data_IF_161388774919
#
_entry.id   IF_161388774919
#
_cell.length_a   1.000
_cell.length_b   1.000
_cell.length_c   1.000
_cell.angle_alpha   90.00
_cell.angle_beta   90.00
_cell.angle_gamma   90.00
#
_symmetry.space_group_name_H-M   'P 1'
#
loop_
_entity.id
_entity.type
_entity.pdbx_description
1 polymer ?
#
# COMPACT_ATOMS: atom_id res chain seq x y z
N UNK A 1 -95.31 -18.46 24.22
CA UNK A 1 -94.03 -18.60 24.21
C UNK A 1 -93.68 -18.07 23.13
N UNK A 2 -92.88 -16.86 23.78
CA UNK A 2 -91.98 -15.51 22.65
C UNK A 2 -90.57 -16.03 22.89
N UNK A 3 -89.97 -16.05 22.11
CA UNK A 3 -88.71 -16.31 21.63
C UNK A 3 -88.06 -14.70 21.57
N UNK A 4 -87.03 -14.88 22.58
CA UNK A 4 -86.15 -13.04 21.83
C UNK A 4 -84.99 -13.50 21.19
N UNK A 5 -84.95 -12.71 20.05
CA UNK A 5 -84.10 -13.09 19.08
C UNK A 5 -82.89 -11.47 19.91
N UNK A 6 -81.93 -11.99 20.49
CA UNK A 6 -80.80 -10.98 20.71
C UNK A 6 -80.04 -10.72 19.22
N UNK A 7 -80.07 -9.57 19.29
CA UNK A 7 -78.64 -9.05 17.81
C UNK A 7 -77.69 -8.71 18.22
N UNK A 8 -76.45 -9.39 18.25
CA UNK A 8 -75.16 -8.70 18.85
C UNK A 8 -74.37 -7.88 17.21
N UNK A 9 -74.23 -6.76 17.32
CA UNK A 9 -73.32 -5.84 16.45
C UNK A 9 -71.87 -6.42 17.00
N UNK A 10 -71.26 -6.49 16.19
CA UNK A 10 -69.94 -6.84 16.28
C UNK A 10 -69.10 -5.72 15.43
N UNK A 11 -68.95 -4.53 15.89
CA UNK A 11 -68.24 -3.73 16.11
C UNK A 11 -66.66 -3.85 15.61
N UNK A 12 -66.24 -4.27 14.18
CA UNK A 12 -64.63 -4.34 14.06
C UNK A 12 -64.05 -3.03 13.46
N UNK A 13 -63.07 -2.70 14.93
CA UNK A 13 -62.25 -1.73 14.51
C UNK A 13 -61.31 -1.84 14.03
N UNK A 14 -61.03 -1.35 12.91
CA UNK A 14 -59.68 -1.87 11.72
C UNK A 14 -58.55 -0.60 12.48
N UNK A 15 -57.42 -1.49 13.14
CA UNK A 15 -56.62 -0.54 13.78
C UNK A 15 -55.28 -0.06 12.66
N UNK A 16 -55.74 0.77 12.20
CA UNK A 16 -54.57 1.00 10.99
C UNK A 16 -52.82 1.70 12.04
N UNK A 17 -52.20 0.79 11.91
CA UNK A 17 -50.85 1.10 12.56
C UNK A 17 -50.32 1.64 11.39
N UNK A 18 -49.67 2.94 11.51
CA UNK A 18 -49.29 3.89 10.55
C UNK A 18 -47.75 3.73 10.87
N UNK A 19 -47.17 2.58 10.33
CA UNK A 19 -45.59 2.48 10.32
C UNK A 19 -44.86 3.55 10.08
N UNK A 20 -44.38 4.32 10.53
CA UNK A 20 -43.85 5.67 10.36
C UNK A 20 -42.29 5.26 10.02
N UNK A 21 -41.84 5.04 8.42
CA UNK A 21 -40.79 4.61 8.04
C UNK A 21 -40.12 5.89 8.55
N UNK A 22 -38.99 5.69 9.62
CA UNK A 22 -38.23 6.88 9.32
C UNK A 22 -36.66 7.00 8.66
N UNK A 23 -36.84 7.65 7.86
CA UNK A 23 -35.50 6.85 7.04
C UNK A 23 -33.97 7.43 7.73
N UNK A 24 -33.39 6.04 8.33
CA UNK A 24 -31.52 5.99 9.12
C UNK A 24 -30.94 6.62 8.15
N UNK A 25 -31.19 8.09 7.65
CA UNK A 25 -30.18 8.52 6.85
C UNK A 25 -29.33 8.55 8.16
N UNK A 26 -27.99 8.05 8.57
CA UNK A 26 -27.45 7.98 9.04
C UNK A 26 -25.98 8.98 8.28
N UNK A 27 -26.33 10.40 8.72
CA UNK A 27 -25.32 11.08 8.42
C UNK A 27 -24.03 10.88 8.40
N UNK A 28 -23.22 11.04 7.52
CA UNK A 28 -21.42 10.46 7.92
C UNK A 28 -21.00 11.25 8.81
N UNK A 29 -20.34 11.11 9.77
CA UNK A 29 -19.52 12.16 10.66
C UNK A 29 -18.28 12.89 9.74
N UNK A 30 -18.57 13.97 9.97
CA UNK A 30 -17.61 15.67 9.52
C UNK A 30 -15.93 15.09 9.67
N UNK A 31 -15.24 15.41 8.72
CA UNK A 31 -13.74 15.44 9.72
C UNK A 31 -13.39 16.08 10.86
N UNK A 32 -14.25 17.37 11.46
CA UNK A 32 -14.66 18.18 12.30
C UNK A 32 -15.58 17.85 13.55
N UNK A 33 -16.15 17.12 13.36
CA UNK A 33 -16.81 16.51 14.50
C UNK A 33 -15.76 15.34 15.04
N UNK A 34 -15.54 14.61 14.29
CA UNK A 34 -14.10 13.60 14.28
C UNK A 34 -12.91 13.93 15.42
N UNK A 35 -12.84 15.29 14.35
CA UNK A 35 -11.65 16.19 15.29
C UNK A 35 -11.73 16.70 16.69
N UNK A 36 -12.87 16.86 17.45
CA UNK A 36 -13.34 17.34 18.16
C UNK A 36 -13.47 16.47 19.39
N UNK A 37 -13.66 15.21 18.53
CA UNK A 37 -13.72 13.93 19.28
C UNK A 37 -12.02 13.19 19.69
N UNK A 38 -11.32 13.58 18.73
CA UNK A 38 -10.30 13.06 18.25
C UNK A 38 -9.02 13.41 19.79
N UNK A 39 -9.37 15.19 19.86
CA UNK A 39 -9.23 16.58 21.15
C UNK A 39 -9.48 15.93 21.93
N UNK A 40 -10.96 15.69 22.44
CA UNK A 40 -11.34 14.88 23.87
C UNK A 40 -11.02 13.96 24.14
N UNK A 41 -9.71 12.91 23.15
CA UNK A 41 -9.69 11.66 23.39
C UNK A 41 -8.21 11.74 23.78
N UNK A 42 -7.58 13.12 24.03
CA UNK A 42 -6.34 13.55 24.56
C UNK A 42 -5.10 13.40 23.28
N UNK A 43 -5.86 13.83 21.77
CA UNK A 43 -5.27 13.87 21.13
C UNK A 43 -3.93 13.20 20.46
N UNK A 44 -3.87 11.99 20.76
CA UNK A 44 -2.55 11.05 20.60
C UNK A 44 -2.89 10.56 19.68
N UNK A 45 -1.79 9.93 18.31
CA UNK A 45 -1.95 8.97 17.58
C UNK A 45 -0.91 8.05 17.75
N UNK A 46 -0.77 6.69 18.04
CA UNK A 46 0.46 5.74 18.30
C UNK A 46 0.13 5.27 16.49
N UNK A 47 0.96 5.81 15.40
CA UNK A 47 1.83 5.47 14.10
C UNK A 47 2.22 4.49 14.15
N UNK A 48 1.75 3.02 13.98
CA UNK A 48 2.97 1.90 13.62
C UNK A 48 3.28 1.96 11.88
N UNK A 49 4.12 2.63 11.53
CA UNK A 49 4.40 2.80 10.04
C UNK A 49 6.03 2.28 9.89
N UNK A 50 5.57 2.27 8.46
CA UNK A 50 7.38 1.99 7.57
C UNK A 50 7.70 3.52 6.81
N UNK A 51 7.46 4.87 6.94
CA UNK A 51 7.48 5.75 6.68
C UNK A 51 9.17 6.25 7.04
N UNK A 52 9.82 6.08 6.46
CA UNK A 52 11.68 6.44 6.74
C UNK A 52 11.49 8.35 7.30
N UNK A 53 12.15 8.45 8.45
CA UNK A 53 12.10 9.49 8.61
C UNK A 53 12.53 10.52 8.07
N UNK A 54 12.98 10.44 6.71
CA UNK A 54 12.71 11.59 6.04
C UNK A 54 11.75 11.62 5.34
N UNK A 55 10.52 11.09 5.21
CA UNK A 55 9.64 11.51 4.62
C UNK A 55 8.62 11.63 5.85
N UNK A 56 8.56 10.69 7.19
CA UNK A 56 7.94 10.95 8.51
C UNK A 56 7.82 12.58 8.94
N UNK A 57 9.08 13.52 8.56
CA UNK A 57 9.60 14.35 9.18
C UNK A 57 8.92 15.65 7.74
N UNK A 58 8.18 15.18 6.99
CA UNK A 58 7.72 15.85 6.10
C UNK A 58 6.16 15.68 5.75
N UNK A 59 5.68 14.47 6.46
CA UNK A 59 4.22 14.24 5.59
C UNK A 59 3.31 14.05 7.90
N UNK A 60 3.86 13.81 8.53
CA UNK A 60 3.37 14.02 9.85
C UNK A 60 3.17 14.75 10.67
N UNK A 61 4.34 15.93 10.21
CA UNK A 61 3.92 17.58 11.07
C UNK A 61 2.83 18.19 10.45
N UNK A 62 2.99 17.76 9.14
CA UNK A 62 1.67 18.43 8.09
C UNK A 62 -0.18 18.13 8.91
N UNK A 63 -0.23 16.97 9.06
CA UNK A 63 -1.25 16.30 9.96
C UNK A 63 -1.22 17.46 11.37
N UNK A 64 -0.25 17.13 11.90
CA UNK A 64 -0.22 17.99 13.00
C UNK A 64 -0.77 19.37 12.97
N UNK A 65 -0.03 19.97 11.84
CA UNK A 65 -1.02 21.52 11.94
C UNK A 65 -1.80 21.66 11.23
N UNK A 66 -2.42 20.81 10.57
CA UNK A 66 -4.01 20.77 10.28
C UNK A 66 -5.53 20.45 11.33
N UNK A 67 -4.04 19.94 12.24
CA UNK A 67 -5.26 19.54 13.69
C UNK A 67 -5.05 19.67 14.47
N UNK A 68 -4.27 20.88 15.08
CA UNK A 68 -3.78 21.34 16.34
C UNK A 68 -4.12 20.47 17.90
N UNK A 69 -3.63 20.34 18.51
CA UNK A 69 -3.58 19.59 19.70
C UNK A 69 -3.55 17.95 19.55
N UNK A 70 -3.61 17.78 18.12
CA UNK A 70 -3.04 15.74 17.43
C UNK A 70 -1.66 16.15 17.86
N UNK A 71 -1.14 14.97 18.15
CA UNK A 71 0.49 14.24 18.00
C UNK A 71 0.40 13.26 17.88
N UNK A 72 1.68 12.90 17.06
CA UNK A 72 1.94 11.75 16.61
C UNK A 72 3.41 10.74 17.09
N UNK A 73 2.96 9.81 17.60
CA UNK A 73 4.11 9.03 18.25
C UNK A 73 4.17 7.94 16.91
N UNK A 74 5.00 7.99 16.24
CA UNK A 74 5.58 7.05 14.96
C UNK A 74 6.55 6.21 15.49
N UNK A 75 6.22 4.80 15.33
CA UNK A 75 7.14 3.50 15.49
C UNK A 75 7.34 3.20 14.42
N UNK A 76 8.95 3.70 13.97
CA UNK A 76 9.03 3.69 12.82
C UNK A 76 9.70 1.91 13.14
N UNK A 77 9.88 1.17 12.24
CA UNK A 77 10.46 0.09 12.00
C UNK A 77 10.16 -0.63 10.61
N UNK A 78 10.67 -2.09 10.26
CA UNK A 78 10.56 -2.62 8.89
C UNK A 78 8.72 -3.04 9.58
N UNK A 79 8.26 -3.68 8.32
CA UNK A 79 6.71 -4.14 8.87
C UNK A 79 6.40 -5.40 9.16
N UNK A 80 7.22 -6.22 8.83
CA UNK A 80 7.67 -7.64 9.85
C UNK A 80 7.82 -7.31 11.16
N UNK A 81 8.94 -6.24 11.65
CA UNK A 81 8.55 -6.11 12.95
C UNK A 81 7.85 -5.86 13.75
N UNK A 82 6.94 -4.59 12.94
CA UNK A 82 5.68 -3.90 13.51
C UNK A 82 4.51 -5.13 14.08
N UNK A 83 4.79 -5.64 12.74
CA UNK A 83 3.00 -6.70 12.65
C UNK A 83 4.01 -7.83 13.65
N UNK A 84 4.91 -8.03 13.92
CA UNK A 84 5.40 -9.26 14.98
C UNK A 84 5.20 -8.35 16.27
N UNK A 85 5.70 -7.30 16.55
CA UNK A 85 5.39 -6.46 17.62
C UNK A 85 3.81 -6.47 17.82
N UNK A 86 3.05 -5.83 17.17
CA UNK A 86 1.64 -5.74 17.60
C UNK A 86 1.03 -7.00 17.63
N UNK A 87 1.13 -8.05 16.93
CA UNK A 87 1.09 -9.81 17.47
C UNK A 87 1.33 -9.86 19.12
N UNK A 88 2.89 -9.54 19.32
CA UNK A 88 3.16 -9.86 20.69
C UNK A 88 2.27 -9.04 21.68
N UNK A 89 1.83 -7.95 21.23
CA UNK A 89 1.59 -7.06 22.50
C UNK A 89 -0.02 -7.44 22.53
N UNK A 90 -0.30 -7.57 21.34
CA UNK A 90 -1.97 -8.27 21.83
C UNK A 90 -1.98 -9.97 22.53
N UNK A 91 -1.41 -10.80 22.39
CA UNK A 91 -1.12 -11.87 23.03
C UNK A 91 -1.22 -11.46 24.38
N UNK A 92 -0.59 -10.69 25.08
CA UNK A 92 0.19 -9.68 26.25
C UNK A 92 -1.08 -9.36 26.45
N UNK A 93 -2.22 -9.02 26.05
CA UNK A 93 -3.89 -8.34 26.28
C UNK A 93 -3.75 -7.14 26.36
N UNK A 94 -2.40 -6.23 25.62
CA UNK A 94 -2.44 -4.87 25.44
C UNK A 94 -2.55 -4.48 24.11
N UNK A 95 -3.01 -3.51 23.35
CA UNK A 95 -2.72 -2.83 22.19
C UNK A 95 -2.56 -1.33 22.21
N UNK A 96 -1.34 -1.29 21.43
CA UNK A 96 -0.59 0.18 21.82
C UNK A 96 -0.60 0.66 20.51
N UNK A 97 -0.97 -0.05 19.13
CA UNK A 97 -1.55 1.22 18.27
C UNK A 97 -2.73 1.31 17.93
N UNK A 98 -2.66 2.66 17.09
CA UNK A 98 -4.39 3.38 17.19
C UNK A 98 -4.42 2.88 15.44
N UNK A 99 -3.21 2.98 14.72
CA UNK A 99 -3.18 2.73 13.46
C UNK A 99 -2.14 2.24 12.77
N UNK A 100 -2.50 1.26 11.78
CA UNK A 100 -1.16 0.57 11.04
C UNK A 100 -1.09 1.35 9.56
N UNK A 101 0.36 1.55 9.00
CA UNK A 101 0.59 1.76 7.76
C UNK A 101 1.95 1.39 7.34
N UNK A 102 1.83 0.08 7.13
CA UNK A 102 2.85 -1.06 6.64
C UNK A 102 2.23 -1.55 5.40
N UNK A 103 3.28 -2.70 4.88
CA UNK A 103 2.74 -3.17 3.71
C UNK A 103 1.92 -3.93 3.54
N UNK A 104 1.20 -4.39 2.84
CA UNK A 104 -0.29 -5.42 2.31
C UNK A 104 -0.01 -6.49 2.95
N UNK A 105 0.93 -7.19 2.60
CA UNK A 105 1.05 -8.37 3.30
C UNK A 105 1.20 -8.64 4.70
N UNK A 106 1.90 -7.66 5.68
CA UNK A 106 1.44 -7.91 6.84
C UNK A 106 0.43 -7.18 7.35
N UNK A 107 0.01 -6.42 6.57
CA UNK A 107 -1.56 -5.75 7.54
C UNK A 107 -2.43 -7.41 6.96
N UNK A 108 -2.34 -8.03 5.82
CA UNK A 108 -3.21 -9.21 5.94
C UNK A 108 -3.05 -9.90 7.11
N UNK A 109 -1.64 -10.29 6.98
CA UNK A 109 -1.00 -11.03 8.57
C UNK A 109 -1.89 -10.61 9.74
N UNK A 110 -1.90 -9.08 10.28
CA UNK A 110 -2.58 -8.71 11.13
C UNK A 110 -4.06 -9.04 11.14
N UNK A 111 -5.18 -8.80 10.11
CA UNK A 111 -6.41 -9.04 10.24
C UNK A 111 -6.27 -10.67 10.36
N UNK A 112 -5.66 -11.77 9.92
CA UNK A 112 -5.98 -13.22 10.11
C UNK A 112 -5.68 -13.03 11.58
N UNK A 113 -4.99 -12.56 11.84
CA UNK A 113 -4.47 -12.51 13.94
C UNK A 113 -5.91 -11.62 14.63
N UNK A 114 -6.80 -11.22 13.80
CA UNK A 114 -8.47 -10.17 14.13
C UNK A 114 -7.94 -9.19 15.16
N UNK A 115 -6.72 -8.19 14.88
CA UNK A 115 -6.01 -7.46 15.10
C UNK A 115 -6.45 -6.13 14.70
N UNK A 116 -7.36 -5.76 13.38
CA UNK A 116 -7.68 -5.11 12.09
C UNK A 116 -9.28 -4.95 12.46
N UNK A 117 -9.48 -3.77 12.62
CA UNK A 117 -11.21 -3.62 12.15
C UNK A 117 -11.73 -3.10 11.07
N UNK A 118 -12.82 -3.69 10.41
CA UNK A 118 -13.19 -3.28 8.94
C UNK A 118 -14.32 -2.49 8.47
N UNK A 119 -13.25 -1.04 8.85
CA UNK A 119 -13.64 0.38 8.36
C UNK A 119 -12.94 1.18 7.18
N UNK A 120 -13.58 1.80 6.70
CA UNK A 120 -13.04 2.17 5.36
C UNK A 120 -13.55 3.62 5.50
N UNK A 121 -12.35 5.02 5.25
CA UNK A 121 -12.41 6.23 4.81
C UNK A 121 -13.73 6.11 4.07
N UNK A 122 -15.13 7.27 3.92
CA UNK A 122 -15.65 7.11 2.65
C UNK A 122 -14.91 7.56 1.13
N UNK A 123 -13.32 8.17 1.48
CA UNK A 123 -12.88 8.45 0.37
C UNK A 123 -12.47 7.29 -0.11
N UNK A 124 -12.88 5.99 0.27
CA UNK A 124 -12.22 5.06 -0.08
C UNK A 124 -12.97 4.59 -1.71
N UNK A 125 -13.83 5.12 -1.36
CA UNK A 125 -14.68 4.90 -2.69
C UNK A 125 -14.53 5.39 -4.19
N UNK A 126 -13.27 6.51 -4.26
CA UNK A 126 -12.57 7.28 -5.56
C UNK A 126 -11.53 6.00 -5.76
N UNK A 127 -11.12 5.30 -4.83
CA UNK A 127 -9.88 4.41 -5.30
C UNK A 127 -10.28 3.06 -6.03
N UNK A 128 -9.19 2.89 -6.78
CA UNK A 128 -9.45 1.36 -7.77
C UNK A 128 -9.62 0.64 -6.75
N UNK A 129 -10.45 -0.50 -7.07
CA UNK A 129 -10.58 -2.04 -6.49
C UNK A 129 -9.49 -3.12 -6.05
N UNK A 130 -8.06 -2.69 -6.98
CA UNK A 130 -6.66 -3.40 -6.85
C UNK A 130 -6.25 -2.44 -5.70
N UNK A 131 -6.58 -1.04 -5.10
CA UNK A 131 -5.82 -0.16 -4.67
C UNK A 131 -6.44 -0.28 -2.93
N UNK A 132 -7.74 -0.93 -2.49
CA UNK A 132 -8.46 -1.46 -1.59
C UNK A 132 -9.06 -2.41 -1.18
N UNK A 133 -9.28 -2.92 0.40
CA UNK A 133 -9.79 -3.69 0.73
C UNK A 133 -11.03 -3.60 1.39
N UNK A 134 -11.65 -4.64 2.44
CA UNK A 134 -12.83 -4.21 3.92
C UNK A 134 -12.75 -3.21 4.97
N UNK A 135 -10.91 -3.49 4.98
CA UNK A 135 -10.60 -3.06 5.63
C UNK A 135 -8.54 -2.78 5.64
N UNK A 136 -8.52 -2.38 4.57
CA UNK A 136 -7.40 -1.53 4.29
C UNK A 136 -7.54 -0.74 3.25
N UNK A 137 -6.85 0.72 3.00
CA UNK A 137 -6.83 1.51 1.95
C UNK A 137 -5.20 1.47 1.61
N UNK A 138 -4.58 1.82 0.30
CA UNK A 138 -3.34 2.24 -0.31
C UNK A 138 -3.23 3.31 0.74
N UNK A 139 -2.69 3.91 1.25
CA UNK A 139 -1.70 4.76 1.10
C UNK A 139 -0.82 5.41 0.40
N UNK A 140 0.35 4.77 -0.27
CA UNK A 140 1.09 5.12 -1.29
C UNK A 140 1.68 3.61 -1.89
N UNK A 141 1.95 3.80 -3.00
CA UNK A 141 3.11 2.71 -3.78
C UNK A 141 3.97 2.79 -3.57
N UNK A 142 5.16 1.39 -3.77
CA UNK A 142 6.05 1.21 -4.09
C UNK A 142 6.61 1.10 -5.45
N UNK A 143 6.81 1.44 -6.13
CA UNK A 143 7.08 1.14 -7.73
C UNK A 143 8.75 0.55 -7.87
N UNK A 144 8.43 -0.68 -8.42
CA UNK A 144 9.79 -1.34 -8.77
C UNK A 144 9.93 -1.86 -10.22
N UNK A 145 11.42 -0.83 -10.89
CA UNK A 145 11.04 -1.21 -12.12
C UNK A 145 12.98 -1.26 -12.75
N UNK A 146 12.66 -1.11 -13.60
CA UNK A 146 14.16 -1.58 -14.14
C UNK A 146 15.05 -0.26 -14.24
N UNK A 147 16.43 -0.44 -14.04
CA UNK A 147 16.68 1.19 -13.80
C UNK A 147 18.83 0.82 -14.88
N UNK A 148 19.48 1.57 -15.15
CA UNK A 148 20.87 1.64 -15.97
C UNK A 148 21.56 2.79 -15.34
N UNK A 149 22.83 2.58 -15.92
CA UNK A 149 23.29 3.78 -15.52
C UNK A 149 23.96 3.97 -17.20
N UNK A 150 24.18 5.70 -17.40
CA UNK A 150 23.95 5.80 -18.91
C UNK A 150 25.28 5.80 -19.05
N UNK A 151 25.99 5.99 -18.39
CA UNK A 151 27.60 6.11 -18.94
C UNK A 151 28.31 3.93 -19.14
N UNK A 152 27.68 3.26 -18.65
CA UNK A 152 28.03 1.74 -19.22
C UNK A 152 26.75 1.28 -20.27
N UNK A 153 25.76 1.88 -20.14
CA UNK A 153 24.61 1.71 -21.42
C UNK A 153 24.39 2.97 -22.85
N UNK A 154 24.91 1.88 -23.53
CA UNK A 154 24.76 3.21 -24.76
C UNK A 154 23.36 3.25 -25.35
N UNK A 155 23.05 4.93 -25.58
CA UNK A 155 21.75 5.50 -26.20
C UNK A 155 21.09 4.35 -27.13
N UNK A 156 20.31 3.92 -27.46
CA UNK A 156 19.35 2.76 -27.47
C UNK A 156 19.52 1.23 -27.15
N UNK A 157 20.21 1.25 -26.60
CA UNK A 157 20.57 -0.53 -25.85
C UNK A 157 19.83 -0.38 -24.51
N UNK A 158 19.09 0.77 -23.74
CA UNK A 158 18.57 0.72 -22.64
C UNK A 158 17.20 -0.15 -22.85
N UNK A 159 16.66 -0.98 -21.70
CA UNK A 159 16.24 -1.36 -21.31
C UNK A 159 14.67 -1.03 -21.24
N UNK A 160 13.19 -1.45 -22.03
CA UNK A 160 12.30 -0.79 -21.59
C UNK A 160 11.11 -1.56 -21.21
N UNK A 161 11.44 -2.76 -20.78
CA UNK A 161 10.25 -3.52 -20.26
C UNK A 161 11.83 -4.86 -19.64
N UNK A 162 10.43 -5.50 -18.57
CA UNK A 162 11.43 -7.11 -18.16
C UNK A 162 12.04 -7.41 -19.31
N UNK A 163 11.28 -8.33 -20.17
CA UNK A 163 11.82 -8.44 -21.09
C UNK A 163 13.12 -8.21 -21.81
N UNK A 164 14.23 -7.47 -21.51
CA UNK A 164 14.89 -6.61 -22.46
C UNK A 164 15.87 -7.39 -21.39
N UNK A 165 15.92 -7.57 -20.43
CA UNK A 165 16.89 -8.17 -19.39
C UNK A 165 17.22 -9.72 -19.53
N UNK A 166 16.21 -10.35 -20.75
CA UNK A 166 16.46 -11.41 -20.82
C UNK A 166 17.81 -11.60 -21.81
N UNK A 167 18.03 -10.59 -22.44
CA UNK A 167 19.37 -10.56 -23.36
C UNK A 167 20.44 -11.03 -23.28
N UNK A 168 21.40 -11.92 -23.59
CA UNK A 168 22.62 -12.39 -23.52
C UNK A 168 23.54 -10.86 -22.93
N UNK A 169 23.20 -9.86 -23.89
CA UNK A 169 24.30 -8.78 -23.90
C UNK A 169 24.64 -8.09 -21.88
N UNK A 170 23.10 -8.43 -21.48
CA UNK A 170 23.32 -8.09 -19.76
C UNK A 170 24.53 -9.44 -18.88
N UNK A 171 24.89 -10.48 -19.60
CA UNK A 171 25.72 -11.64 -18.58
C UNK A 171 26.39 -10.75 -18.16
N UNK A 172 26.47 -10.88 -16.39
CA UNK A 172 27.19 -10.35 -15.66
C UNK A 172 27.13 -8.95 -15.11
N UNK A 173 26.26 -8.13 -15.52
CA UNK A 173 26.37 -6.93 -15.92
C UNK A 173 25.07 -6.16 -14.99
N UNK A 174 23.81 -7.13 -14.45
CA UNK A 174 22.82 -6.42 -13.72
C UNK A 174 22.76 -6.53 -12.47
N UNK A 175 22.09 -6.47 -11.84
CA UNK A 175 21.95 -6.29 -10.15
C UNK A 175 20.71 -6.38 -9.56
N UNK A 176 20.31 -6.66 -8.47
CA UNK A 176 18.78 -7.07 -7.88
C UNK A 176 18.68 -7.01 -6.60
N UNK A 177 17.30 -7.11 -5.87
CA UNK A 177 17.40 -7.37 -4.51
C UNK A 177 16.52 -8.38 -4.50
N UNK A 178 17.32 -9.67 -3.61
CA UNK A 178 16.85 -11.21 -4.04
C UNK A 178 15.30 -11.19 -3.43
N UNK A 179 15.07 -10.78 -2.58
CA UNK A 179 13.32 -10.04 -1.74
C UNK A 179 12.42 -9.84 -2.88
N UNK A 180 12.84 -9.47 -4.03
CA UNK A 180 11.60 -8.91 -5.11
C UNK A 180 10.73 -10.08 -5.96
N UNK A 181 10.67 -10.74 -5.28
CA UNK A 181 9.45 -11.97 -6.01
C UNK A 181 8.00 -11.11 -6.73
N UNK A 182 7.82 -10.05 -6.15
CA UNK A 182 6.88 -9.46 -6.58
C UNK A 182 7.00 -8.80 -8.17
N UNK A 183 8.26 -8.78 -8.73
CA UNK A 183 8.49 -9.09 -10.28
C UNK A 183 7.42 -10.40 -10.95
N UNK A 184 8.11 -11.07 -10.55
CA UNK A 184 7.28 -12.75 -11.34
C UNK A 184 5.56 -12.48 -10.82
N UNK A 185 5.70 -12.39 -9.91
CA UNK A 185 3.82 -11.98 -9.41
C UNK A 185 3.13 -11.18 -10.42
N UNK A 186 3.78 -9.94 -10.80
CA UNK A 186 3.68 -8.94 -12.16
C UNK A 186 3.28 -9.09 -13.44
N UNK A 187 4.57 -9.97 -13.44
CA UNK A 187 4.73 -10.14 -15.05
C UNK A 187 3.98 -11.57 -15.09
N UNK A 188 3.46 -12.33 -13.94
CA UNK A 188 2.75 -13.87 -14.28
C UNK A 188 1.12 -13.34 -14.30
N UNK A 189 0.49 -12.56 -13.39
CA UNK A 189 -0.77 -11.95 -13.41
C UNK A 189 -1.22 -11.03 -14.43
N UNK A 190 -0.52 -9.97 -14.58
CA UNK A 190 -0.97 -8.78 -15.13
C UNK A 190 -0.17 -9.02 -16.86
N UNK A 191 1.36 -9.18 -16.75
CA UNK A 191 2.01 -8.87 -18.23
C UNK A 191 1.85 -9.71 -18.93
N UNK A 192 1.37 -11.21 -18.63
CA UNK A 192 1.29 -12.62 -19.51
C UNK A 192 0.18 -13.06 -19.20
N UNK A 193 -0.18 -13.20 -18.27
CA UNK A 193 -1.27 -13.85 -17.67
C UNK A 193 -1.09 -15.19 -17.63
N UNK A 194 -0.35 -15.53 -17.54
CA UNK A 194 0.35 -17.10 -17.47
C UNK A 194 2.00 -17.25 -16.84
N UNK A 195 1.46 -18.09 -15.96
CA UNK A 195 3.05 -18.18 -15.03
C UNK A 195 4.15 -19.34 -15.57
N UNK A 196 3.87 -19.94 -16.74
CA UNK A 196 4.83 -20.48 -17.40
C UNK A 196 5.97 -19.32 -18.29
N UNK A 197 4.97 -18.54 -18.71
CA UNK A 197 5.99 -17.20 -19.56
C UNK A 197 6.41 -16.60 -18.37
N UNK A 198 6.32 -16.32 -17.68
CA UNK A 198 6.94 -15.62 -16.65
C UNK A 198 7.76 -16.41 -15.94
N UNK A 199 7.76 -17.54 -15.59
CA UNK A 199 8.71 -18.03 -15.13
C UNK A 199 9.75 -18.55 -16.11
N UNK A 200 9.53 -18.51 -17.68
CA UNK A 200 10.59 -18.94 -19.03
C UNK A 200 11.36 -17.46 -18.66
N UNK A 201 10.79 -15.82 -18.47
CA UNK A 201 11.63 -15.19 -18.95
C UNK A 201 12.21 -14.72 -17.28
N UNK A 202 12.13 -14.89 -16.43
CA UNK A 202 12.95 -14.97 -14.84
C UNK A 202 13.97 -16.13 -14.84
N UNK A 203 14.02 -17.09 -15.71
CA UNK A 203 15.05 -17.95 -15.65
C UNK A 203 15.76 -17.61 -16.65
N UNK A 204 15.27 -17.34 -17.73
CA UNK A 204 16.64 -16.31 -18.65
C UNK A 204 17.01 -15.19 -18.07
N UNK A 205 16.73 -14.30 -17.43
CA UNK A 205 17.16 -13.22 -16.59
C UNK A 205 18.26 -13.84 -15.56
N UNK A 206 18.14 -14.94 -15.17
CA UNK A 206 18.96 -15.63 -14.45
C UNK A 206 19.89 -15.83 -15.16
N UNK A 207 19.72 -16.63 -16.16
CA UNK A 207 21.28 -17.34 -17.16
C UNK A 207 21.92 -16.02 -16.78
N UNK A 208 21.98 -14.71 -16.88
CA UNK A 208 22.41 -13.72 -17.21
C UNK A 208 23.66 -13.03 -15.56
N UNK A 209 22.97 -14.44 -14.88
CA UNK A 209 24.16 -14.03 -13.41
C UNK A 209 24.23 -12.93 -13.13
N UNK A 210 22.57 -12.68 -12.99
CA UNK A 210 22.16 -11.52 -11.57
C UNK A 210 23.33 -11.71 -10.28
N UNK A 211 23.82 -10.32 -9.71
CA UNK A 211 24.40 -9.80 -8.72
C UNK A 211 23.21 -9.61 -7.55
N UNK A 212 23.45 -10.03 -6.42
CA UNK A 212 22.07 -9.63 -5.34
C UNK A 212 22.52 -8.92 -4.53
N UNK A 213 22.24 -7.79 -3.96
CA UNK A 213 22.81 -6.66 -2.97
C UNK A 213 21.48 -6.77 -2.60
N UNK A 214 21.30 -6.47 -0.87
CA UNK A 214 20.23 -6.38 0.22
C UNK A 214 20.10 -4.70 0.58
N UNK A 215 18.73 -4.12 -0.06
CA UNK A 215 18.45 -3.10 0.00
C UNK A 215 18.71 -1.64 -1.11
N UNK A 216 17.54 -1.19 -1.15
CA UNK A 216 17.33 -0.92 -2.58
C UNK A 216 17.63 0.64 -2.82
N UNK A 217 18.52 1.15 -1.88
CA UNK A 217 19.26 2.58 -1.78
C UNK A 217 20.48 2.06 -1.91
N UNK A 218 21.18 0.96 -1.27
CA UNK A 218 22.28 0.03 -2.13
C UNK A 218 22.58 0.24 -3.26
N UNK A 219 21.16 -0.55 -3.79
CA UNK A 219 21.16 -0.61 -5.43
C UNK A 219 21.30 0.78 -6.36
N UNK A 220 21.12 1.44 -5.89
CA UNK A 220 20.85 2.98 -6.28
C UNK A 220 21.65 3.41 -6.45
N UNK A 221 22.66 3.45 -4.94
CA UNK A 221 24.33 3.86 -5.32
C UNK A 221 24.99 3.11 -6.15
N UNK A 222 25.14 1.40 -6.05
CA UNK A 222 26.05 0.96 -6.64
C UNK A 222 25.72 1.41 -8.46
N UNK A 223 24.65 1.56 -8.68
CA UNK A 223 24.27 1.67 -10.13
C UNK A 223 24.53 2.95 -10.46
N UNK A 224 24.55 4.25 -9.35
CA UNK A 224 25.25 5.58 -9.75
C UNK A 224 26.92 5.47 -10.04
N UNK A 225 27.19 4.65 -8.96
CA UNK A 225 28.92 4.29 -9.35
C UNK A 225 29.38 3.72 -10.35
N UNK A 226 28.15 3.11 -11.19
CA UNK A 226 28.35 1.84 -12.35
C UNK A 226 29.17 0.58 -11.62
N UNK A 227 28.76 0.51 -10.65
CA UNK A 227 29.70 -1.07 -10.58
C UNK A 227 28.56 -1.49 -11.00
N UNK A 228 27.95 -1.63 -11.58
CA UNK A 228 26.58 -2.79 -12.74
C UNK A 228 26.00 -1.44 -13.47
N UNK A 229 25.82 -2.06 -15.23
CA UNK A 229 24.92 -1.53 -16.04
C UNK A 229 23.88 -1.25 -15.92
N UNK A 230 22.94 -2.23 -15.10
CA UNK A 230 21.95 -2.29 -15.20
C UNK A 230 21.26 -2.84 -13.82
N UNK A 231 20.04 -2.21 -13.24
CA UNK A 231 19.71 -2.94 -11.88
C UNK A 231 17.71 -3.71 -12.50
N UNK A 232 17.62 -4.80 -12.26
CA UNK A 232 16.86 -5.10 -12.43
C UNK A 232 15.67 -5.12 -11.72
N UNK A 233 15.75 -4.90 -10.60
CA UNK A 233 14.68 -4.52 -9.29
C UNK A 233 14.83 -3.20 -8.77
N UNK A 234 14.58 -2.15 -9.32
CA UNK A 234 14.76 -0.91 -8.82
C UNK A 234 13.85 -0.15 -8.20
N UNK A 235 14.10 0.94 -7.34
CA UNK A 235 12.58 1.60 -6.72
C UNK A 235 12.45 2.98 -7.99
N UNK A 236 11.70 3.40 -8.57
CA UNK A 236 11.63 4.67 -9.15
C UNK A 236 11.97 5.50 -8.98
N UNK A 237 11.31 5.89 -7.31
CA UNK A 237 11.46 7.40 -6.85
C UNK A 237 12.96 7.19 -6.66
N UNK A 238 13.86 6.25 -6.21
CA UNK A 238 15.33 6.86 -5.84
C UNK A 238 16.10 8.02 -7.34
N UNK A 239 15.50 7.86 -8.38
CA UNK A 239 16.02 8.66 -9.81
C UNK A 239 15.93 9.54 -9.96
N UNK A 240 14.51 11.16 -9.98
CA UNK A 240 14.30 11.57 -10.19
C UNK A 240 15.53 12.72 -9.49
N UNK A 241 15.45 12.46 -8.30
CA UNK A 241 16.31 13.57 -7.75
C UNK A 241 17.77 13.86 -7.82
N UNK A 242 18.26 12.23 -8.03
CA UNK A 242 19.68 12.18 -8.58
C UNK A 242 19.98 12.42 -9.88
N UNK A 243 19.36 11.96 -11.07
CA UNK A 243 19.24 12.88 -12.09
C UNK A 243 19.25 14.52 -12.42
N UNK A 244 18.50 15.11 -11.33
CA UNK A 244 18.33 16.31 -11.42
C UNK A 244 19.59 16.95 -10.76
N UNK A 245 20.67 16.34 -9.84
CA UNK A 245 21.75 16.39 -9.75
C UNK A 245 22.98 15.76 -11.17
N UNK A 246 22.65 15.56 -11.43
CA UNK A 246 23.33 14.90 -12.71
C UNK A 246 24.10 13.57 -12.89
N UNK A 247 23.32 12.60 -11.93
CA UNK A 247 23.50 11.18 -11.29
C UNK A 247 23.60 10.31 -12.93
N UNK A 248 24.73 9.86 -13.31
CA UNK A 248 24.67 9.05 -14.76
C UNK A 248 23.58 7.51 -14.70
N UNK A 249 22.21 8.16 -14.71
CA UNK A 249 21.12 7.17 -14.71
C UNK A 249 20.09 6.77 -15.24
N UNK A 250 19.46 6.08 -15.69
CA UNK A 250 18.09 6.15 -16.70
C UNK A 250 17.11 5.27 -15.70
N UNK A 251 15.87 5.28 -16.21
CA UNK A 251 15.30 4.16 -15.49
C UNK A 251 13.52 4.22 -16.37
N UNK A 252 13.11 2.82 -16.03
CA UNK A 252 12.25 2.44 -17.16
C UNK A 252 11.13 3.52 -16.81
N UNK A 253 10.37 3.61 -17.76
CA UNK A 253 8.76 4.51 -17.58
C UNK A 253 7.68 3.75 -18.45
N UNK A 254 7.72 2.72 -19.22
CA UNK A 254 7.18 2.01 -19.84
C UNK A 254 5.89 0.94 -18.85
N UNK A 255 6.66 0.36 -17.78
CA UNK A 255 6.07 -0.68 -16.92
C UNK A 255 7.01 -0.92 -15.71
N UNK A 256 6.12 -0.98 -14.65
CA UNK A 256 7.12 -1.31 -13.18
C UNK A 256 5.39 -2.33 -11.82
N UNK A 257 6.24 -2.70 -11.51
CA UNK A 257 5.55 -3.47 -10.15
C UNK A 257 5.06 -2.38 -8.99
N UNK A 258 3.99 -2.30 -8.30
CA UNK A 258 3.23 -1.74 -7.39
C UNK A 258 3.17 -2.80 -6.32
N UNK A 259 3.94 -2.21 -5.63
CA UNK A 259 3.67 -2.52 -3.92
C UNK A 259 2.93 -1.81 -3.23
N UNK A 260 2.49 -2.26 -2.41
CA UNK A 260 0.80 -1.35 -1.80
C UNK A 260 1.44 -1.45 -0.58
N UNK A 261 1.66 0.01 0.09
CA UNK A 261 1.58 0.07 1.53
C UNK A 261 -0.07 0.81 1.76
N UNK A 262 -0.69 -0.28 2.76
CA UNK A 262 -1.38 0.09 3.31
C UNK A 262 -1.83 0.64 4.74
N UNK A 263 -3.07 1.26 5.13
CA UNK A 263 -3.31 1.77 6.11
C UNK A 263 -4.13 0.96 6.34
N UNK A 264 -4.59 0.92 7.57
CA UNK A 264 -5.24 -0.09 8.55
C UNK A 264 -5.50 0.14 9.72
N UNK A 265 -6.79 0.01 10.59
CA UNK A 265 -7.07 0.75 12.20
C UNK A 265 -7.10 -0.39 12.90
N UNK A 266 -6.14 -0.49 14.18
CA UNK A 266 -6.11 -0.82 15.21
C UNK A 266 -7.21 -1.80 15.50
N UNK A 267 -7.75 -2.84 15.92
CA UNK A 267 -8.87 -3.35 16.58
C UNK A 267 -8.20 -3.12 18.36
N UNK A 268 -9.15 -2.32 19.29
CA UNK A 268 -8.69 -1.99 20.22
C UNK A 268 -7.89 -0.93 20.45
N UNK A 269 -7.47 0.17 19.61
CA UNK A 269 -6.69 1.27 19.47
C UNK A 269 -7.30 2.03 20.45
N UNK A 270 -6.15 2.47 21.39
CA UNK A 270 -6.26 3.25 23.07
C UNK A 270 -6.97 4.21 22.35
N UNK A 271 -6.65 5.35 21.05
CA UNK A 271 -7.07 6.43 20.95
C UNK A 271 -7.69 6.22 19.19
N UNK A 272 -8.87 5.32 19.49
CA UNK A 272 -9.71 5.24 17.79
C UNK A 272 -10.41 6.31 16.99
N UNK A 273 -10.67 7.35 17.88
CA UNK A 273 -10.70 9.05 16.69
C UNK A 273 -9.75 9.65 16.54
N UNK A 274 -8.95 9.39 16.79
CA UNK A 274 -7.81 9.85 16.28
C UNK A 274 -6.90 9.29 14.99
N UNK A 275 -7.35 7.74 15.56
CA UNK A 275 -7.15 7.10 14.30
C UNK A 275 -7.92 6.97 12.66
N UNK A 276 -9.22 7.37 13.69
CA UNK A 276 -10.11 8.00 12.30
C UNK A 276 -9.69 9.38 11.49
N UNK A 277 -9.59 10.08 12.65
CA UNK A 277 -9.21 11.30 11.65
C UNK A 277 -8.10 10.97 11.26
N UNK A 278 -7.05 10.65 11.41
CA UNK A 278 -5.95 10.44 10.43
C UNK A 278 -5.96 9.46 9.28
N UNK A 279 -7.00 8.15 9.48
CA UNK A 279 -7.37 7.38 8.19
C UNK A 279 -8.33 8.22 7.23
N UNK A 280 -9.44 9.24 7.85
CA UNK A 280 -9.72 10.16 6.35
C UNK A 280 -9.27 11.36 6.16
N UNK A 281 -8.51 11.68 6.94
CA UNK A 281 -7.23 12.76 6.27
C UNK A 281 -6.26 12.03 5.01
N UNK A 282 -5.63 11.13 5.54
CA UNK A 282 -4.53 10.12 4.67
C UNK A 282 -5.63 9.73 3.36
N UNK A 283 -6.36 9.27 3.52
CA UNK A 283 -7.42 9.07 2.29
C UNK A 283 -7.78 9.65 1.32
N UNK A 284 -7.87 11.24 1.96
CA UNK A 284 -7.98 12.04 0.99
C UNK A 284 -7.13 12.56 0.17
N UNK A 285 -7.78 13.56 -1.26
CA UNK A 285 -6.68 14.43 -1.78
C UNK A 285 -5.79 15.20 -0.88
N UNK A 286 -5.79 16.12 -0.41
CA UNK A 286 -5.45 17.09 0.71
C UNK A 286 -4.33 15.76 1.06
N UNK A 287 -4.57 15.11 1.85
CA UNK A 287 -3.66 13.53 2.66
C UNK A 287 -2.46 13.74 1.96
N UNK A 288 -3.17 12.84 0.42
CA UNK A 288 -2.70 11.86 -0.97
C UNK A 288 -1.45 13.43 -1.64
N UNK A 289 -2.04 14.50 -1.29
CA UNK A 289 -0.91 15.40 -1.67
C UNK A 289 0.06 15.72 -0.98
N UNK A 290 0.14 15.55 0.60
CA UNK A 290 0.84 15.79 1.23
C UNK A 290 1.92 14.42 0.95
N UNK A 291 1.87 13.42 1.13
CA UNK A 291 2.42 11.78 1.21
C UNK A 291 2.67 12.10 -0.25
N UNK A 292 2.94 12.78 -1.61
CA UNK A 292 3.47 13.13 -2.86
C UNK A 292 4.51 13.77 -2.42
N UNK A 293 4.10 14.87 -2.11
CA UNK A 293 5.13 15.99 -1.32
C UNK A 293 6.12 15.65 -0.70
N UNK A 294 6.08 14.71 0.15
CA UNK A 294 6.78 13.67 0.87
C UNK A 294 7.85 12.87 0.63
N UNK A 295 7.67 12.86 -1.14
CA UNK A 295 8.45 12.15 -1.88
C UNK A 295 7.72 10.45 -1.63
N UNK A 296 6.35 10.31 -1.32
CA UNK A 296 5.99 8.88 -1.79
C UNK A 296 5.16 9.07 -3.39
N UNK A 297 5.14 7.56 -3.47
CA UNK A 297 3.60 7.44 -4.70
C UNK A 297 2.35 7.22 -4.28
N UNK A 298 1.34 8.36 -4.60
CA UNK A 298 0.41 8.62 -3.77
C UNK A 298 -0.76 7.57 -4.49
N UNK A 299 -1.73 6.83 -3.73
CA UNK A 299 -2.72 6.13 -4.21
C UNK A 299 -3.58 6.77 -4.54
N UNK A 300 -3.87 8.09 -4.41
CA UNK A 300 -5.51 8.80 -4.83
C UNK A 300 -4.98 8.82 -6.24
N UNK A 301 -6.10 8.34 -6.94
CA UNK A 301 -6.43 8.52 -8.48
C UNK A 301 -6.27 9.91 -8.89
N UNK A 302 -6.66 11.00 -8.59
CA UNK A 302 -6.69 12.18 -8.46
C UNK A 302 -5.29 13.31 -8.05
N UNK A 303 -4.19 12.28 -7.49
CA UNK A 303 -3.11 12.75 -7.65
C UNK A 303 -1.94 12.03 -7.74
N UNK A 304 -1.62 12.84 -8.44
CA UNK A 304 0.19 12.46 -9.42
C UNK A 304 1.15 12.73 -8.38
N UNK A 305 2.56 11.56 -8.63
CA UNK A 305 3.78 11.98 -7.57
C UNK A 305 3.87 13.63 -8.21
N UNK A 306 5.28 13.88 -7.26
CA UNK A 306 5.62 15.38 -7.59
C UNK A 306 6.29 15.84 -8.84
N UNK A 307 6.97 14.55 -9.38
CA UNK A 307 7.69 14.98 -10.21
C UNK A 307 6.68 14.47 -11.91
N UNK A 308 5.82 14.27 -11.73
CA UNK A 308 4.69 13.58 -12.51
C UNK A 308 5.02 12.79 -13.15
N UNK A 309 6.20 11.59 -12.81
CA UNK A 309 6.48 10.48 -13.38
C UNK A 309 5.97 9.49 -12.76
N UNK A 310 5.50 8.65 -14.14
CA UNK A 310 5.22 7.02 -13.10
C UNK A 310 5.35 6.16 -15.03
N UNK A 311 5.49 4.98 -14.56
CA UNK A 311 5.11 3.99 -15.76
C UNK A 311 4.19 4.36 -16.37
N UNK A 312 4.46 3.77 -17.97
CA UNK A 312 2.62 4.27 -18.22
C UNK A 312 2.23 2.70 -18.07
N UNK A 313 2.49 1.55 -17.58
CA UNK A 313 1.88 0.37 -17.08
C UNK A 313 2.32 0.12 -15.68
N UNK A 314 1.49 -0.32 -14.85
CA UNK A 314 1.58 -0.72 -13.67
C UNK A 314 0.92 -1.82 -13.17
N UNK A 315 2.02 -2.69 -12.54
CA UNK A 315 0.99 -3.90 -12.22
C UNK A 315 1.12 -4.01 -10.22
N UNK A 316 -0.02 -3.68 -9.97
CA UNK A 316 -0.11 -3.57 -8.63
C UNK A 316 -0.30 -5.00 -7.82
N UNK A 317 0.31 -5.41 -6.91
CA UNK A 317 0.38 -6.26 -6.42
C UNK A 317 0.05 -6.65 -4.77
N UNK A 318 -1.85 -7.09 -5.35
CA UNK A 318 -2.97 -6.76 -4.04
C UNK A 318 -3.30 -8.31 -3.50
N UNK A 319 -4.23 -8.15 -2.91
CA UNK A 319 -4.51 -9.53 -1.98
C UNK A 319 -4.67 -10.61 -2.54
N UNK A 320 -4.90 -10.39 -4.06
CA UNK A 320 -5.25 -12.05 -4.38
C UNK A 320 -3.50 -12.65 -5.13
N UNK A 321 -2.84 -11.41 -5.40
CA UNK A 321 -1.51 -11.88 -5.90
C UNK A 321 -0.68 -12.12 -4.30
N UNK A 322 -0.99 -11.83 -3.34
CA UNK A 322 -0.06 -11.65 -2.17
C UNK A 322 -0.49 -13.99 -1.47
N UNK A 323 -1.56 -13.88 -2.04
CA UNK A 323 -2.33 -15.30 -1.61
C UNK A 323 -1.25 -16.47 -2.14
N UNK A 324 -1.06 -16.34 -3.28
CA UNK A 324 0.36 -17.52 -3.91
C UNK A 324 1.69 -16.89 -3.79
N UNK A 325 2.44 -15.81 -3.18
CA UNK A 325 3.43 -15.36 -1.94
C UNK A 325 4.29 -16.35 -1.98
N UNK A 326 3.89 -17.47 -1.06
CA UNK A 326 5.34 -18.82 -0.86
C UNK A 326 5.25 -19.72 -2.11
N UNK A 327 4.34 -19.25 -3.40
CA UNK A 327 4.78 -20.23 -4.50
C UNK A 327 5.77 -19.83 -5.03
N UNK A 328 5.24 -18.20 -5.52
CA UNK A 328 6.12 -17.31 -6.42
C UNK A 328 7.48 -17.20 -5.91
N UNK A 329 7.96 -17.13 -4.07
CA UNK A 329 9.05 -17.05 -4.02
C UNK A 329 9.94 -18.25 -3.65
N UNK A 330 9.63 -19.31 -3.97
CA UNK A 330 9.73 -21.01 -3.71
C UNK A 330 10.54 -20.67 -5.57
N UNK A 331 9.83 -20.28 -6.33
CA UNK A 331 10.29 -20.02 -7.69
C UNK A 331 11.65 -19.25 -8.11
N UNK A 332 10.76 -18.12 -7.74
CA UNK A 332 12.25 -16.74 -7.47
C UNK A 332 13.33 -17.53 -6.87
N UNK A 333 13.62 -17.90 -5.92
CA UNK A 333 14.82 -18.62 -4.83
C UNK A 333 15.42 -19.92 -5.92
N UNK A 334 14.55 -20.61 -6.31
CA UNK A 334 15.16 -21.86 -7.48
C UNK A 334 15.58 -21.65 -8.50
N UNK A 335 15.02 -20.60 -9.26
CA UNK A 335 15.37 -19.58 -10.18
C UNK A 335 17.02 -19.31 -10.30
N UNK A 336 17.14 -18.51 -9.50
CA UNK A 336 18.19 -17.47 -9.02
C UNK A 336 19.45 -18.00 -8.08
N UNK A 337 18.82 -19.59 -7.80
CA UNK A 337 19.53 -19.95 -6.77
C UNK A 337 20.11 -19.29 -5.44
N UNK A 338 18.84 -18.76 -4.88
CA UNK A 338 18.59 -18.08 -3.50
C UNK A 338 18.58 -19.37 -2.09
N UNK A 339 19.65 -19.13 -1.42
CA UNK A 339 19.15 -19.62 -0.21
C UNK A 339 18.16 -19.04 0.77
#
# INVERSE_FOLDING_TARGET
>A
MKLNRFCYFLLSGVLTVSVFLIPVGGRSETIDEVYKKAVKEGGTLNFYGTLAQINAAKILPVFEKRFPGIKVNHVDATADKLAVRAITEARGGKVFADIFQISLENILQLHEQKLIIEQLPPDAAAYPDNLKGTYWLASSMTIITGAWNTNLVKKGDEPNQFDDFADPKWKGKLIAEPRDVEILMGLARYKFKNDEKAISLIKKIAANNVEFHKGHSDLAELLVAGQAAACLTCYSHHYPSRIKKGAPVGYMLTEGIATINATALAKGAPHPNTAWLFALWAASEEGQKVYAEGGRNPAHPKVEPVDKIRPAKIYPIGTEEIKDWKKYEKIWKEAFNLR
#
